data_IF_535993600550
#
_entry.id   IF_535993600550
#
_cell.length_a   1.000
_cell.length_b   1.000
_cell.length_c   1.000
_cell.angle_alpha   90.00
_cell.angle_beta   90.00
_cell.angle_gamma   90.00
#
_symmetry.space_group_name_H-M   'P 1'
#
loop_
_entity.id
_entity.type
_entity.pdbx_description
1 polymer ?
#
# COMPACT_ATOMS: atom_id res chain seq x y z
N UNK A 1 -9.19 -14.08 11.51
CA UNK A 1 -8.21 -14.42 10.63
C UNK A 1 -7.71 -13.49 9.59
N UNK A 2 -6.34 -13.04 9.52
CA UNK A 2 -6.28 -12.06 8.13
C UNK A 2 -7.05 -12.65 7.05
N UNK A 3 -7.65 -12.27 6.31
CA UNK A 3 -8.27 -12.85 5.08
C UNK A 3 -8.23 -11.64 3.51
N UNK A 4 -7.20 -11.90 3.10
CA UNK A 4 -7.42 -11.85 1.40
C UNK A 4 -8.51 -12.14 0.81
N UNK A 5 -9.68 -11.25 1.29
CA UNK A 5 -10.72 -12.51 0.27
C UNK A 5 -10.23 -11.55 -1.59
N UNK A 6 -9.70 -12.86 -2.21
CA UNK A 6 -8.87 -12.31 -3.60
C UNK A 6 -9.79 -11.52 -4.28
N UNK A 7 -8.73 -10.91 -5.35
CA UNK A 7 -9.16 -10.19 -6.49
C UNK A 7 -9.97 -10.63 -7.76
N UNK A 8 -10.93 -10.32 -8.22
CA UNK A 8 -11.57 -9.64 -9.21
C UNK A 8 -12.99 -11.17 -9.21
N UNK A 9 -13.43 -11.51 -7.47
CA UNK A 9 -14.56 -11.53 -7.53
C UNK A 9 -15.46 -11.51 -8.89
N UNK A 10 -16.84 -12.08 -9.16
CA UNK A 10 -17.95 -11.14 -10.21
C UNK A 10 -18.94 -12.26 -9.81
N UNK A 11 -19.85 -11.11 -8.85
CA UNK A 11 -21.35 -11.78 -8.86
C UNK A 11 -22.02 -11.67 -10.12
N UNK A 12 -22.67 -12.57 -10.63
CA UNK A 12 -23.53 -12.34 -12.01
C UNK A 12 -25.25 -12.00 -11.29
N UNK A 13 -25.27 -12.38 -9.76
CA UNK A 13 -26.79 -11.82 -9.26
C UNK A 13 -26.97 -11.20 -8.69
N UNK A 14 -26.37 -9.58 -8.87
CA UNK A 14 -26.85 -8.95 -8.71
C UNK A 14 -26.64 -7.79 -7.20
N UNK A 15 -25.53 -9.18 -6.29
CA UNK A 15 -25.07 -8.18 -5.26
C UNK A 15 -23.83 -8.71 -4.48
N UNK A 16 -23.28 -8.08 -3.87
CA UNK A 16 -21.94 -8.31 -3.50
C UNK A 16 -21.17 -9.06 -3.65
N UNK A 17 -20.02 -8.33 -4.55
CA UNK A 17 -18.71 -8.58 -5.67
C UNK A 17 -18.23 -9.62 -5.10
N UNK A 18 -17.64 -9.27 -3.63
CA UNK A 18 -16.73 -10.65 -2.45
C UNK A 18 -17.97 -10.99 -1.94
N UNK A 19 -18.37 -10.18 -0.79
CA UNK A 19 -19.45 -10.52 0.17
C UNK A 19 -20.94 -10.05 0.39
N UNK A 20 -21.58 -11.44 0.47
CA UNK A 20 -22.93 -11.41 0.91
C UNK A 20 -23.57 -11.40 2.10
N UNK A 21 -23.82 -10.57 2.63
CA UNK A 21 -24.05 -10.65 4.03
C UNK A 21 -25.53 -10.13 4.61
N UNK A 22 -26.06 -11.02 5.43
CA UNK A 22 -27.63 -10.99 5.99
C UNK A 22 -27.67 -10.85 7.32
N UNK A 23 -26.37 -10.83 8.49
CA UNK A 23 -26.82 -10.54 9.59
C UNK A 23 -25.55 -10.08 10.16
N UNK A 24 -24.71 -10.19 10.58
CA UNK A 24 -23.31 -9.63 11.50
C UNK A 24 -22.31 -10.21 10.54
N UNK A 25 -21.47 -9.64 10.24
CA UNK A 25 -20.28 -9.32 9.61
C UNK A 25 -18.90 -8.71 10.29
N UNK A 26 -17.78 -9.16 10.58
CA UNK A 26 -16.78 -8.31 10.95
C UNK A 26 -15.71 -8.93 10.09
N UNK A 27 -14.79 -7.66 9.78
CA UNK A 27 -14.12 -7.68 7.99
C UNK A 27 -12.72 -7.24 9.31
N UNK A 28 -11.79 -7.54 9.82
CA UNK A 28 -10.58 -7.38 10.30
C UNK A 28 -9.06 -7.52 9.48
N UNK A 29 -8.24 -6.55 9.14
CA UNK A 29 -6.71 -7.14 8.82
C UNK A 29 -7.15 -7.85 7.36
N UNK A 30 -7.92 -6.90 6.35
CA UNK A 30 -8.18 -7.56 5.54
C UNK A 30 -8.44 -6.49 4.21
N UNK A 31 -7.39 -7.21 3.00
CA UNK A 31 -7.92 -6.59 1.82
C UNK A 31 -9.25 -7.22 0.84
N UNK A 32 -10.15 -6.65 0.01
CA UNK A 32 -11.02 -6.42 -0.37
C UNK A 32 -11.11 -5.98 -1.84
N UNK A 33 -10.70 -6.19 -2.73
CA UNK A 33 -10.19 -5.59 -4.00
C UNK A 33 -10.19 -5.99 -5.56
N UNK A 34 -10.74 -5.20 -6.48
CA UNK A 34 -11.05 -5.69 -7.70
C UNK A 34 -12.16 -6.43 -8.07
N UNK A 35 -13.57 -6.59 -7.07
CA UNK A 35 -14.26 -7.19 -6.61
C UNK A 35 -15.31 -6.45 -7.47
N UNK A 36 -16.11 -7.41 -8.37
CA UNK A 36 -17.29 -6.71 -9.55
C UNK A 36 -18.64 -7.06 -8.71
N UNK A 37 -19.81 -6.57 -9.54
CA UNK A 37 -21.02 -6.63 -9.17
C UNK A 37 -21.75 -5.88 -10.45
N UNK A 38 -22.42 -6.96 -10.97
CA UNK A 38 -23.97 -5.48 -11.70
C UNK A 38 -24.87 -4.86 -11.14
N UNK A 39 -24.81 -5.73 -9.65
CA UNK A 39 -25.77 -4.67 -9.01
C UNK A 39 -24.82 -3.39 -7.97
N UNK A 40 -25.56 -3.61 -6.50
CA UNK A 40 -24.78 -2.89 -5.07
C UNK A 40 -23.99 -3.66 -4.58
N UNK A 41 -22.76 -2.78 -3.73
CA UNK A 41 -21.89 -3.67 -2.87
C UNK A 41 -20.86 -4.15 -3.85
N UNK A 42 -19.71 -3.38 -4.70
CA UNK A 42 -19.17 -4.03 -4.90
C UNK A 42 -18.04 -4.79 -4.09
N UNK A 43 -17.68 -4.22 -3.18
CA UNK A 43 -16.96 -5.80 -2.36
C UNK A 43 -17.88 -6.13 -1.67
N UNK A 44 -18.76 -4.93 -0.59
CA UNK A 44 -19.79 -5.67 0.45
C UNK A 44 -20.95 -5.33 0.19
N UNK A 45 -21.94 -6.40 0.16
CA UNK A 45 -23.32 -6.24 0.28
C UNK A 45 -23.80 -6.72 1.40
N UNK A 46 -24.37 -5.35 2.94
CA UNK A 46 -25.34 -6.45 3.64
C UNK A 46 -26.44 -5.89 4.25
N UNK A 47 -27.26 -6.67 4.20
CA UNK A 47 -28.30 -6.68 3.74
C UNK A 47 -29.41 -6.81 5.23
N UNK A 48 -30.02 -6.18 5.59
CA UNK A 48 -30.73 -6.34 6.82
C UNK A 48 -32.40 -7.54 6.60
N UNK A 49 -32.45 -8.46 7.46
CA UNK A 49 -33.64 -9.12 7.28
C UNK A 49 -35.06 -8.55 8.44
N UNK A 50 -36.34 -9.29 7.76
CA UNK A 50 -37.53 -8.88 7.87
C UNK A 50 -37.37 -8.71 9.74
N UNK A 51 -36.81 -9.85 10.43
CA UNK A 51 -36.36 -10.36 11.75
C UNK A 51 -35.51 -9.54 12.33
N UNK A 52 -34.62 -8.92 11.88
CA UNK A 52 -33.92 -7.98 12.42
C UNK A 52 -32.46 -7.28 11.69
N UNK A 53 -32.11 -5.97 12.01
CA UNK A 53 -30.72 -5.35 11.47
C UNK A 53 -29.92 -5.95 11.27
N UNK A 54 -28.71 -5.74 10.34
CA UNK A 54 -27.38 -5.92 9.98
C UNK A 54 -26.57 -5.24 10.68
N UNK A 55 -25.42 -5.88 11.00
CA UNK A 55 -24.40 -5.57 11.57
C UNK A 55 -22.81 -5.25 11.23
N UNK A 56 -22.58 -4.85 10.31
CA UNK A 56 -21.01 -4.97 9.19
C UNK A 56 -19.91 -3.90 10.10
N UNK A 57 -19.08 -4.33 10.65
CA UNK A 57 -17.96 -3.90 11.11
C UNK A 57 -16.51 -4.01 10.44
N UNK A 58 -15.84 -2.85 9.96
CA UNK A 58 -14.77 -2.96 8.87
C UNK A 58 -13.55 -2.33 9.94
N UNK A 59 -12.55 -3.30 10.24
CA UNK A 59 -11.10 -2.85 11.42
C UNK A 59 -10.05 -2.80 10.84
N UNK A 60 -9.21 -2.00 10.15
CA UNK A 60 -8.14 -2.39 10.01
C UNK A 60 -7.87 -2.92 8.58
N UNK A 61 -8.51 -2.57 7.53
CA UNK A 61 -9.01 -2.98 6.54
C UNK A 61 -8.78 -2.19 5.27
N UNK A 62 -8.53 -2.43 3.96
CA UNK A 62 -8.36 -2.03 3.14
C UNK A 62 -9.26 -2.83 1.63
N UNK A 63 -10.45 -1.77 1.17
CA UNK A 63 -11.26 -1.86 0.26
C UNK A 63 -11.34 -0.83 -0.80
N UNK A 64 -10.91 -1.33 -1.90
CA UNK A 64 -10.01 -0.81 -3.09
C UNK A 64 -10.75 -1.15 -4.54
N UNK A 65 -10.50 -0.45 -5.64
CA UNK A 65 -10.62 -0.92 -6.64
C UNK A 65 -12.26 -1.79 -7.20
N UNK A 66 -12.99 -1.52 -6.12
CA UNK A 66 -14.10 -2.92 -6.61
C UNK A 66 -15.49 -1.68 -7.27
N UNK A 67 -16.34 -2.94 -7.95
CA UNK A 67 -17.47 -2.04 -8.94
C UNK A 67 -18.47 -2.42 -8.61
N UNK A 68 -19.34 -1.40 -8.50
CA UNK A 68 -20.79 -1.91 -8.43
C UNK A 68 -21.80 -1.26 -9.80
N UNK A 69 -22.22 -2.61 -10.34
CA UNK A 69 -23.14 -1.80 -11.63
C UNK A 69 -24.47 -0.83 -10.75
N UNK A 70 -24.50 -0.46 -9.75
CA UNK A 70 -25.40 0.13 -9.39
C UNK A 70 -24.89 1.02 -7.93
N UNK A 71 -25.31 0.56 -6.58
CA UNK A 71 -24.65 2.04 -5.38
C UNK A 71 -23.80 1.09 -4.84
N UNK A 72 -23.12 1.52 -4.08
CA UNK A 72 -21.96 1.56 -3.26
C UNK A 72 -20.95 0.58 -3.70
N UNK A 73 -19.94 1.14 -4.44
CA UNK A 73 -18.74 0.86 -5.15
C UNK A 73 -17.89 -0.19 -4.23
N UNK A 74 -17.72 -0.10 -2.93
CA UNK A 74 -17.22 -0.78 -1.96
C UNK A 74 -18.62 -1.15 -0.86
N UNK A 75 -18.87 -0.59 -0.68
CA UNK A 75 -19.94 -1.20 0.29
C UNK A 75 -21.32 -0.39 -0.19
N UNK A 76 -22.41 -1.52 0.44
CA UNK A 76 -23.99 -0.91 -0.05
C UNK A 76 -24.62 -1.56 1.48
N UNK A 77 -24.86 -0.92 1.96
CA UNK A 77 -25.26 -1.31 3.42
C UNK A 77 -26.82 -0.68 3.15
N UNK A 78 -28.00 -2.23 3.48
CA UNK A 78 -29.47 -1.83 3.35
C UNK A 78 -30.09 -2.76 5.04
N UNK A 79 -30.38 -1.47 5.58
CA UNK A 79 -30.96 -1.85 6.81
C UNK A 79 -32.51 -2.74 6.85
N UNK A 80 -32.86 -2.24 5.65
CA UNK A 80 -34.59 -3.22 5.59
C UNK A 80 -35.24 -2.07 6.73
N UNK A 81 -34.99 -0.77 6.62
CA UNK A 81 -36.00 -0.19 7.99
C UNK A 81 -35.49 -0.61 9.24
N UNK A 82 -34.82 -1.41 9.45
CA UNK A 82 -34.12 -1.79 10.95
C UNK A 82 -33.49 -0.81 12.07
N UNK A 83 -34.07 -0.15 12.67
CA UNK A 83 -33.26 0.87 13.14
C UNK A 83 -31.77 0.17 14.26
N UNK A 84 -32.11 -0.91 14.54
CA UNK A 84 -30.75 -1.90 14.76
C UNK A 84 -29.88 -2.20 13.90
N UNK A 85 -30.14 -1.69 12.56
CA UNK A 85 -28.42 -1.79 11.79
C UNK A 85 -27.58 -0.54 12.13
N UNK A 86 -26.62 -1.76 11.83
CA UNK A 86 -25.14 -0.82 12.09
C UNK A 86 -23.96 -0.77 10.99
N UNK A 87 -23.47 0.02 10.70
CA UNK A 87 -21.84 0.14 9.87
C UNK A 87 -20.86 0.74 10.81
N UNK A 88 -20.26 0.19 11.30
CA UNK A 88 -18.99 0.55 11.97
C UNK A 88 -17.85 0.39 11.09
N UNK A 89 -16.69 1.25 10.54
CA UNK A 89 -15.45 1.56 10.30
C UNK A 89 -14.32 1.99 10.61
N UNK A 90 -13.40 1.28 10.82
CA UNK A 90 -12.55 1.46 11.69
C UNK A 90 -11.22 1.45 11.43
N UNK A 91 -10.44 2.31 11.65
CA UNK A 91 -8.89 2.55 10.87
C UNK A 91 -8.73 1.65 9.29
N UNK A 92 -9.85 2.25 8.58
CA UNK A 92 -9.62 1.70 7.64
C UNK A 92 -9.64 2.52 6.64
N UNK A 93 -9.08 1.67 4.99
CA UNK A 93 -9.01 2.60 3.59
C UNK A 93 -9.95 2.65 2.46
N UNK A 94 -10.79 3.10 2.14
CA UNK A 94 -12.09 3.03 1.36
C UNK A 94 -11.53 3.49 0.10
N UNK A 95 -10.84 2.80 -0.91
CA UNK A 95 -10.08 3.79 -1.87
C UNK A 95 -10.61 3.11 -3.40
N UNK A 96 -10.84 4.53 -4.66
CA UNK A 96 -11.43 3.77 -5.83
C UNK A 96 -11.74 2.90 -6.43
N UNK A 97 -13.33 3.23 -5.89
CA UNK A 97 -14.13 2.37 -5.91
C UNK A 97 -15.56 2.93 -6.57
N UNK A 98 -15.99 2.15 -7.67
CA UNK A 98 -16.95 2.70 -8.62
C UNK A 98 -18.29 2.15 -8.64
N UNK A 99 -18.90 3.33 -8.48
CA UNK A 99 -20.75 3.03 -7.85
C UNK A 99 -21.11 3.35 -9.98
N UNK A 100 -22.66 2.68 -10.20
CA UNK A 100 -22.97 3.13 -11.87
C UNK A 100 -21.38 2.60 -12.95
N UNK A 101 -21.15 1.86 -12.67
CA UNK A 101 -20.01 1.30 -13.05
C UNK A 101 -20.02 1.05 -15.14
N UNK A 102 -21.33 0.55 -14.94
CA UNK A 102 -22.43 0.29 -16.04
C UNK A 102 -23.01 1.77 -16.95
N UNK A 103 -22.93 2.74 -16.20
CA UNK A 103 -23.19 4.02 -16.85
C UNK A 103 -24.59 4.26 -17.62
N UNK A 104 -25.37 3.29 -17.07
CA UNK A 104 -26.92 3.46 -17.18
C UNK A 104 -27.75 4.31 -16.76
N UNK A 105 -28.79 5.28 -16.81
CA UNK A 105 -29.50 5.66 -17.21
C UNK A 105 -30.34 5.97 -15.65
N UNK A 106 -29.71 6.46 -14.67
CA UNK A 106 -30.13 6.11 -13.17
C UNK A 106 -29.31 7.27 -12.11
N UNK A 107 -29.85 7.57 -11.04
CA UNK A 107 -29.24 8.20 -9.77
C UNK A 107 -28.88 7.78 -8.95
N UNK A 108 -27.28 6.93 -9.46
CA UNK A 108 -26.91 5.52 -8.71
C UNK A 108 -25.35 6.32 -7.99
N UNK A 109 -25.53 6.39 -6.73
CA UNK A 109 -24.81 7.18 -5.72
C UNK A 109 -23.75 6.43 -4.20
N UNK A 110 -22.94 6.70 -4.22
CA UNK A 110 -21.99 6.20 -3.22
C UNK A 110 -20.67 5.21 -3.79
N UNK A 111 -20.20 6.07 -4.82
CA UNK A 111 -18.84 5.54 -4.89
C UNK A 111 -17.74 4.53 -3.94
N UNK A 112 -18.02 5.14 -2.73
CA UNK A 112 -17.26 4.36 -1.95
C UNK A 112 -18.38 3.63 -0.87
N UNK A 113 -19.19 4.24 -0.30
CA UNK A 113 -19.75 3.35 0.66
C UNK A 113 -21.11 3.94 0.49
N UNK A 114 -22.82 3.50 0.59
CA UNK A 114 -23.58 4.06 0.25
C UNK A 114 -24.83 3.20 1.93
N UNK A 115 -25.36 4.04 2.07
CA UNK A 115 -25.98 3.31 3.53
C UNK A 115 -27.57 3.80 3.18
N UNK A 116 -28.29 2.88 3.08
CA UNK A 116 -29.61 2.65 3.37
C UNK A 116 -30.50 2.24 4.75
N UNK A 117 -30.39 2.44 4.98
CA UNK A 117 -30.94 2.51 7.10
C UNK A 117 -31.54 3.30 7.53
N UNK A 118 -32.29 2.60 8.85
CA UNK A 118 -32.49 4.05 9.88
C UNK A 118 -31.61 3.77 11.01
N UNK A 119 -30.42 3.03 10.72
CA UNK A 119 -29.19 2.63 11.88
C UNK A 119 -28.51 3.64 12.19
N UNK A 120 -27.66 3.55 13.19
CA UNK A 120 -26.33 3.82 13.22
C UNK A 120 -25.30 3.72 12.06
N UNK A 121 -24.25 5.04 11.79
CA UNK A 121 -23.16 4.73 10.70
C UNK A 121 -21.90 5.57 11.52
N UNK A 122 -21.06 4.64 11.93
CA UNK A 122 -19.56 5.36 12.79
C UNK A 122 -18.68 4.94 12.06
N UNK A 123 -17.88 6.28 11.98
CA UNK A 123 -16.83 6.19 10.71
C UNK A 123 -15.15 6.44 11.73
N UNK A 124 -14.11 5.71 12.18
CA UNK A 124 -13.51 6.88 13.23
C UNK A 124 -11.77 6.46 12.37
N UNK A 125 -10.85 7.12 12.09
CA UNK A 125 -9.68 6.90 11.97
C UNK A 125 -9.34 6.35 10.26
N UNK A 126 -10.48 6.91 9.53
CA UNK A 126 -10.63 6.19 8.02
C UNK A 126 -10.15 7.23 6.94
N UNK A 127 -9.73 6.82 5.82
CA UNK A 127 -9.86 7.14 4.76
C UNK A 127 -11.07 6.64 4.01
N UNK A 128 -11.49 7.44 3.06
CA UNK A 128 -12.44 7.53 1.79
C UNK A 128 -11.58 8.55 1.16
N UNK A 129 -11.39 8.15 -0.25
CA UNK A 129 -11.36 8.80 -0.84
C UNK A 129 -11.07 8.36 -2.41
N UNK A 130 -10.85 8.79 -3.50
CA UNK A 130 -10.85 8.54 -5.28
C UNK A 130 -12.32 7.27 -5.10
N UNK A 131 -13.13 7.81 -4.75
CA UNK A 131 -14.27 6.70 -5.05
C UNK A 131 -15.12 7.81 -6.04
N UNK A 132 -15.77 6.52 -7.04
CA UNK A 132 -16.49 7.49 -7.84
C UNK A 132 -17.65 6.66 -8.56
N UNK A 133 -18.46 7.33 -9.34
CA UNK A 133 -19.32 7.02 -9.90
C UNK A 133 -19.61 7.33 -11.40
N UNK A 134 -20.87 7.23 -12.45
CA UNK A 134 -21.38 6.80 -13.95
C UNK A 134 -19.80 6.83 -14.63
N UNK A 135 -19.39 5.44 -14.81
CA UNK A 135 -17.99 4.98 -15.03
C UNK A 135 -16.68 5.57 -15.00
N UNK A 136 -16.48 6.04 -13.46
CA UNK A 136 -15.32 6.61 -12.96
C UNK A 136 -15.37 8.40 -13.39
N UNK A 137 -16.23 8.80 -13.71
CA UNK A 137 -15.76 10.45 -13.94
C UNK A 137 -16.14 11.58 -12.30
N UNK A 138 -17.20 11.11 -11.74
CA UNK A 138 -17.54 11.73 -10.83
C UNK A 138 -17.75 11.44 -8.98
N UNK A 139 -16.65 12.07 -8.55
CA UNK A 139 -16.46 11.64 -7.01
C UNK A 139 -17.72 11.53 -6.25
N UNK A 140 -17.25 10.77 -5.65
CA UNK A 140 -18.81 9.88 -4.91
C UNK A 140 -18.11 9.27 -4.07
N UNK A 141 -17.78 9.69 -2.63
CA UNK A 141 -16.99 9.14 -1.71
C UNK A 141 -18.51 8.13 -0.95
N UNK A 142 -19.35 9.41 -0.05
CA UNK A 142 -20.05 8.05 0.88
C UNK A 142 -21.44 9.12 1.18
N UNK A 143 -22.81 7.87 1.05
CA UNK A 143 -23.51 8.36 0.89
C UNK A 143 -24.61 7.90 1.88
N UNK A 144 -25.20 8.98 2.85
CA UNK A 144 -26.00 8.43 3.47
C UNK A 144 -27.17 8.94 3.13
N UNK A 145 -28.32 7.82 2.87
CA UNK A 145 -29.67 8.36 2.30
C UNK A 145 -30.29 9.39 2.88
N UNK A 146 -30.29 10.65 2.21
CA UNK A 146 -31.38 11.82 2.80
C UNK A 146 -32.00 11.46 4.38
N UNK A 147 -31.42 11.32 4.97
CA UNK A 147 -31.88 11.31 6.58
C UNK A 147 -32.32 10.23 7.37
N UNK A 148 -32.13 9.14 6.65
CA UNK A 148 -32.70 7.70 6.76
C UNK A 148 -31.21 6.70 8.30
N UNK A 149 -30.31 7.58 8.27
CA UNK A 149 -29.11 6.44 8.87
C UNK A 149 -28.91 7.62 10.00
N UNK A 150 -28.23 7.90 11.22
CA UNK A 150 -27.86 8.39 11.76
C UNK A 150 -26.24 8.49 12.11
N UNK A 151 -25.76 9.58 11.73
CA UNK A 151 -24.18 9.41 11.29
C UNK A 151 -23.93 9.88 12.92
N UNK A 152 -22.99 8.66 13.46
CA UNK A 152 -22.76 8.63 15.12
C UNK A 152 -21.82 9.99 14.86
N UNK A 153 -22.24 10.75 16.21
CA UNK A 153 -20.80 11.89 16.92
C UNK A 153 -19.80 12.02 17.35
N UNK A 154 -19.32 10.13 17.26
CA UNK A 154 -18.19 10.14 17.38
C UNK A 154 -17.33 9.02 16.82
N UNK A 155 -17.54 9.61 15.46
CA UNK A 155 -16.97 9.98 13.92
C UNK A 155 -15.94 10.96 13.59
N UNK A 156 -14.83 10.33 14.07
CA UNK A 156 -13.92 11.76 14.19
C UNK A 156 -12.45 10.63 13.52
N UNK A 157 -11.49 11.96 13.36
CA UNK A 157 -10.03 11.82 12.57
C UNK A 157 -10.18 10.82 11.53
N UNK A 158 -11.50 11.12 10.30
CA UNK A 158 -11.46 11.11 9.50
C UNK A 158 -11.30 11.39 8.15
N UNK A 159 -10.44 10.75 6.81
CA UNK A 159 -10.24 11.83 6.20
C UNK A 159 -10.98 11.33 4.63
N UNK A 160 -11.73 12.08 4.08
CA UNK A 160 -12.70 11.87 3.00
C UNK A 160 -12.14 13.15 1.66
N UNK A 161 -12.17 12.59 0.60
CA UNK A 161 -11.54 13.34 -0.54
C UNK A 161 -12.28 14.44 -0.81
N UNK A 162 -13.48 14.48 -1.37
CA UNK A 162 -14.69 14.92 -1.70
C UNK A 162 -15.45 15.55 -0.49
N UNK A 163 -15.00 16.55 -0.55
CA UNK A 163 -16.33 17.61 1.05
C UNK A 163 -18.01 17.71 -0.01
N UNK A 164 -18.21 17.36 -1.11
CA UNK A 164 -19.40 17.40 -1.77
C UNK A 164 -20.45 15.86 -0.85
N UNK A 165 -19.43 15.04 -0.81
CA UNK A 165 -19.76 13.95 -0.66
C UNK A 165 -19.61 12.84 0.82
N UNK A 166 -19.29 13.77 1.75
CA UNK A 166 -18.82 13.54 3.10
C UNK A 166 -19.86 12.78 3.68
N UNK A 167 -20.89 12.38 3.14
CA UNK A 167 -21.59 11.98 4.09
C UNK A 167 -22.10 12.80 5.49
N UNK A 168 -21.78 13.85 5.72
CA UNK A 168 -21.79 14.81 6.85
C UNK A 168 -20.77 14.77 7.90
N UNK A 169 -19.40 13.86 7.36
CA UNK A 169 -18.75 14.08 8.44
C UNK A 169 -17.79 15.13 8.84
N UNK A 170 -17.43 16.00 7.78
CA UNK A 170 -17.12 17.47 7.67
C UNK A 170 -18.04 18.41 9.02
N UNK A 171 -18.84 18.17 9.02
CA UNK A 171 -20.00 18.88 9.75
C UNK A 171 -20.10 18.87 11.17
N UNK A 172 -18.87 17.57 11.51
CA UNK A 172 -19.01 17.48 12.73
C UNK A 172 -17.82 17.86 13.57
N UNK A 173 -16.64 18.76 12.93
CA UNK A 173 -15.47 19.49 13.38
C UNK A 173 -15.00 18.34 14.85
N UNK A 174 -14.46 17.28 14.51
CA UNK A 174 -14.17 16.42 15.61
C UNK A 174 -12.43 15.53 15.06
N UNK A 175 -11.45 16.53 13.98
CA UNK A 175 -10.74 15.95 13.48
C UNK A 175 -11.09 15.62 12.11
N UNK A 176 -12.43 15.19 11.63
CA UNK A 176 -12.80 14.98 10.36
C UNK A 176 -11.80 16.10 9.43
N UNK A 177 -11.22 15.73 8.61
CA UNK A 177 -10.31 16.29 7.33
C UNK A 177 -11.46 15.87 5.85
N UNK A 178 -11.91 17.01 5.44
CA UNK A 178 -12.94 16.86 3.94
C UNK A 178 -12.48 17.73 2.88
N UNK A 179 -12.50 17.34 1.40
CA UNK A 179 -11.87 18.30 0.59
C UNK A 179 -10.43 18.16 0.43
N UNK A 180 -9.79 17.07 1.02
CA UNK A 180 -8.16 17.58 0.87
C UNK A 180 -7.65 15.71 0.07
N UNK A 181 -7.27 15.53 -0.56
CA UNK A 181 -6.39 14.33 -1.49
C UNK A 181 -5.48 13.69 -0.23
N UNK A 182 -5.78 12.52 0.31
CA UNK A 182 -4.86 11.62 1.24
C UNK A 182 -3.35 11.18 0.84
N UNK A 183 -3.29 11.48 -0.58
CA UNK A 183 -2.27 11.27 -1.13
C UNK A 183 -1.78 9.76 -0.99
N UNK A 184 -2.61 9.06 -1.94
CA UNK A 184 -2.34 7.76 -1.29
C UNK A 184 -1.36 7.16 -2.56
N UNK A 185 -0.28 6.41 -1.96
CA UNK A 185 0.40 4.89 -2.92
C UNK A 185 -0.42 4.21 -3.45
N UNK A 186 0.42 3.48 -4.84
CA UNK A 186 -0.01 2.65 -5.26
C UNK A 186 -0.09 1.11 -4.50
N UNK A 187 -1.50 0.21 -4.54
CA UNK A 187 -1.82 -0.51 -4.17
C UNK A 187 0.00 -1.73 -3.69
N UNK A 188 0.34 -2.28 -2.71
CA UNK A 188 1.42 -3.19 -2.39
C UNK A 188 1.42 -3.70 -1.60
N UNK A 189 2.14 -4.60 -1.20
CA UNK A 189 2.33 -5.12 0.10
C UNK A 189 3.57 -4.39 1.19
N UNK A 190 4.22 -3.90 0.97
CA UNK A 190 4.07 -2.93 1.76
C UNK A 190 5.10 -3.24 3.58
N UNK A 191 5.37 -4.30 3.72
CA UNK A 191 6.11 -4.88 4.30
C UNK A 191 5.61 -6.68 5.10
N UNK A 192 3.55 -6.03 4.63
CA UNK A 192 2.52 -7.01 5.12
C UNK A 192 2.55 -7.98 4.23
N UNK A 193 1.88 -8.97 5.33
CA UNK A 193 1.14 -10.24 4.17
C UNK A 193 -0.35 -9.73 3.34
N UNK A 194 -1.00 -8.20 3.80
CA UNK A 194 -1.68 -8.09 2.88
C UNK A 194 -1.84 -6.78 1.84
N UNK A 195 -1.95 -6.45 0.95
CA UNK A 195 -1.84 -5.67 0.16
C UNK A 195 -2.40 -3.97 0.73
N UNK A 196 -1.79 -3.30 0.69
CA UNK A 196 -2.31 -1.84 1.56
C UNK A 196 -2.07 -0.76 0.71
N UNK A 197 -2.55 0.62 0.93
CA UNK A 197 -2.12 1.23 0.08
C UNK A 197 -1.31 2.19 1.02
N UNK A 198 0.06 2.51 0.88
CA UNK A 198 0.87 3.24 1.47
C UNK A 198 0.18 4.96 1.51
N UNK A 199 0.80 5.38 2.66
CA UNK A 199 0.22 7.35 2.79
C UNK A 199 1.78 7.19 2.00
N UNK A 200 1.43 8.74 0.78
CA UNK A 200 2.63 9.11 0.31
C UNK A 200 3.90 10.76 1.40
N UNK A 201 4.54 10.73 1.44
CA UNK A 201 5.09 12.19 2.14
C UNK A 201 4.35 13.36 1.96
N UNK A 202 4.19 14.14 3.20
CA UNK A 202 3.12 15.50 2.80
C UNK A 202 1.60 14.81 3.51
N UNK A 203 1.55 13.57 3.26
CA UNK A 203 -0.15 13.23 3.34
C UNK A 203 -0.59 13.91 4.31
N UNK A 204 -1.85 14.64 4.26
CA UNK A 204 -2.65 15.15 5.18
C UNK A 204 -3.40 13.52 6.03
N UNK A 205 -2.83 12.91 5.91
CA UNK A 205 -3.67 11.46 6.54
C UNK A 205 -2.17 11.11 7.72
N UNK A 206 -0.99 11.92 7.51
CA UNK A 206 0.04 11.68 8.69
C UNK A 206 -0.21 12.24 9.86
N UNK A 207 0.18 11.22 11.43
CA UNK A 207 0.21 11.77 12.46
C UNK A 207 -1.67 12.25 13.04
N UNK A 208 -2.56 12.32 11.90
CA UNK A 208 -4.06 12.92 12.57
C UNK A 208 -4.83 11.67 12.81
N UNK A 209 -4.88 10.23 12.63
CA UNK A 209 -5.63 9.93 13.45
C UNK A 209 -6.27 9.19 14.30
N UNK A 210 -6.69 8.21 14.64
CA UNK A 210 -6.96 7.92 16.44
C UNK A 210 -6.95 6.73 16.59
N UNK A 211 -6.14 5.84 17.36
CA UNK A 211 -6.68 4.75 17.44
C UNK A 211 -7.62 4.23 18.98
N UNK A 212 -8.33 4.68 18.75
CA UNK A 212 -9.06 4.28 20.41
C UNK A 212 -9.93 3.05 20.65
N UNK A 213 -9.92 1.99 19.55
CA UNK A 213 -9.71 0.83 19.99
C UNK A 213 -8.61 0.18 20.51
N UNK A 214 -7.19 0.80 20.86
CA UNK A 214 -5.84 0.16 20.95
C UNK A 214 -5.51 -1.40 19.96
N UNK A 215 -5.57 -1.16 18.75
CA UNK A 215 -4.80 -1.78 17.99
C UNK A 215 -3.78 -1.95 17.87
N UNK A 216 -3.46 -3.24 18.43
CA UNK A 216 -1.67 -3.15 18.42
C UNK A 216 -0.58 -3.45 16.92
N UNK A 217 -1.29 -3.44 15.88
CA UNK A 217 -0.80 -3.22 14.64
C UNK A 217 -2.09 -3.10 13.70
N UNK A 218 -1.34 -2.11 12.41
CA UNK A 218 -1.54 -2.14 11.32
C UNK A 218 -2.09 -3.06 10.44
N UNK A 219 -2.97 -2.57 9.33
CA UNK A 219 -3.69 -3.76 8.71
C UNK A 219 -2.42 -4.95 8.16
N UNK A 220 -0.82 -3.79 7.29
CA UNK A 220 0.18 -5.27 7.47
C UNK A 220 0.63 -6.02 7.89
N UNK A 221 0.67 -5.51 9.59
CA UNK A 221 1.06 -6.41 11.02
C UNK A 221 2.08 -5.17 11.73
N UNK A 222 2.15 -3.95 10.91
CA UNK A 222 3.63 -3.46 11.90
C UNK A 222 2.42 -3.19 13.07
N UNK A 223 3.39 -1.78 14.40
CA UNK A 223 2.93 -0.98 15.04
C UNK A 223 1.74 0.11 14.24
N UNK A 224 0.58 -0.19 15.00
CA UNK A 224 -0.12 1.01 14.97
C UNK A 224 0.15 2.40 15.70
N UNK A 225 1.20 2.06 16.62
CA UNK A 225 1.66 3.53 16.75
C UNK A 225 2.71 3.64 16.61
N UNK A 226 3.24 4.48 15.49
CA UNK A 226 4.36 4.64 15.50
C UNK A 226 5.02 6.21 15.27
N UNK A 227 5.62 6.77 15.16
CA UNK A 227 5.93 8.24 14.88
C UNK A 227 5.56 8.91 16.36
N UNK A 228 5.22 10.36 15.97
CA UNK A 228 4.35 11.36 16.65
C UNK A 228 3.11 11.28 16.83
N UNK A 229 2.51 10.81 16.11
CA UNK A 229 0.80 10.31 16.32
C UNK A 229 0.35 8.83 15.61
N UNK A 230 -0.81 8.30 15.47
CA UNK A 230 -1.22 7.29 14.36
C UNK A 230 -2.13 8.21 12.97
N UNK A 231 -1.86 7.58 12.26
CA UNK A 231 -2.32 7.84 10.51
C UNK A 231 -4.28 7.78 10.89
N UNK A 232 -4.36 8.68 9.92
CA UNK A 232 -5.39 7.96 9.25
C UNK A 232 -5.62 7.10 8.05
N UNK A 233 -6.51 6.15 8.60
CA UNK A 233 -6.56 4.61 7.47
C UNK A 233 -6.21 3.58 7.91
N UNK A 234 -5.89 2.56 7.29
CA UNK A 234 -5.66 1.01 7.65
C UNK A 234 -3.95 0.55 7.75
N UNK A 235 -3.25 1.72 7.01
CA UNK A 235 -1.68 1.96 6.59
C UNK A 235 -1.50 3.04 8.12
N UNK A 236 -0.41 2.67 9.20
CA UNK A 236 0.36 3.54 9.37
C UNK A 236 1.92 3.84 9.17
N UNK A 237 2.18 4.59 8.40
CA UNK A 237 3.63 5.06 7.76
C UNK A 237 4.89 4.99 9.13
N UNK A 238 5.48 4.03 8.97
CA UNK A 238 6.65 3.72 10.00
C UNK A 238 7.92 2.84 9.31
N UNK A 239 8.99 3.46 10.07
CA UNK A 239 10.68 2.13 9.55
C UNK A 239 9.65 0.82 9.42
N UNK A 240 10.30 0.11 8.71
CA UNK A 240 10.24 -1.51 8.91
C UNK A 240 12.05 -1.59 8.81
N UNK A 241 11.62 -3.53 9.17
CA UNK A 241 12.91 -3.95 9.20
C UNK A 241 12.59 -5.21 8.99
N UNK A 242 13.17 -5.60 7.78
CA UNK A 242 12.80 -6.50 6.97
C UNK A 242 14.70 -7.83 7.14
N UNK A 243 14.09 -9.43 6.96
CA UNK A 243 15.04 -10.27 6.83
C UNK A 243 14.72 -11.30 5.45
N UNK A 244 15.36 -10.68 4.98
CA UNK A 244 16.07 -11.51 3.90
C UNK A 244 16.23 -13.05 3.82
N UNK A 245 15.87 -14.00 3.70
CA UNK A 245 15.92 -15.20 4.05
C UNK A 245 16.67 -16.64 2.76
N UNK A 246 15.80 -15.49 1.61
CA UNK A 246 16.11 -16.31 0.34
C UNK A 246 17.16 -16.04 -0.65
N UNK A 247 17.91 -16.95 -1.04
CA UNK A 247 19.18 -16.52 -1.95
C UNK A 247 18.95 -16.21 -3.66
N UNK A 248 17.06 -16.42 -4.01
CA UNK A 248 16.41 -16.45 -4.99
C UNK A 248 16.57 -14.55 -5.66
N UNK A 249 16.04 -14.59 -6.92
CA UNK A 249 16.17 -13.56 -7.44
C UNK A 249 14.58 -13.38 -7.98
N UNK A 250 13.62 -13.23 -6.99
CA UNK A 250 11.82 -13.63 -7.24
C UNK A 250 11.63 -12.39 -7.52
N UNK A 251 10.64 -12.08 -8.21
CA UNK A 251 9.64 -10.44 -8.15
C UNK A 251 8.77 -10.88 -7.04
N UNK A 252 8.00 -9.87 -6.27
CA UNK A 252 7.24 -9.97 -5.41
C UNK A 252 6.14 -10.32 -5.61
N UNK A 253 5.71 -11.70 -4.95
CA UNK A 253 4.69 -12.60 -4.93
C UNK A 253 3.89 -12.80 -3.84
N UNK A 254 3.90 -12.09 -3.14
CA UNK A 254 3.23 -11.91 -2.10
C UNK A 254 3.56 -12.93 -0.61
N UNK A 255 4.56 -14.07 -1.22
CA UNK A 255 4.77 -14.74 -0.04
C UNK A 255 5.81 -15.28 0.40
N UNK A 256 5.49 -14.50 1.99
CA UNK A 256 7.06 -14.23 2.75
C UNK A 256 6.69 -15.46 3.94
N UNK A 257 6.81 -16.24 3.62
CA UNK A 257 7.05 -17.87 4.57
C UNK A 257 8.20 -17.88 4.77
N UNK A 258 8.77 -18.85 5.33
CA UNK A 258 10.46 -18.75 5.98
C UNK A 258 11.44 -19.33 4.47
N UNK A 259 11.73 -18.73 4.79
CA UNK A 259 13.10 -19.04 3.55
C UNK A 259 12.12 -18.76 1.93
N UNK A 260 11.51 -17.71 2.04
CA UNK A 260 10.70 -17.37 0.54
C UNK A 260 11.31 -16.06 0.13
N UNK A 261 11.64 -14.81 0.73
CA UNK A 261 11.78 -13.73 0.96
C UNK A 261 13.39 -12.98 0.34
N UNK A 262 13.22 -13.08 -1.16
CA UNK A 262 14.73 -12.76 -1.69
C UNK A 262 14.86 -11.20 -1.40
N UNK A 263 16.36 -10.76 -1.87
CA UNK A 263 16.50 -9.28 -1.96
C UNK A 263 15.38 -8.61 -2.92
N UNK A 264 15.09 -9.06 -3.68
CA UNK A 264 14.47 -8.18 -4.62
C UNK A 264 13.51 -7.54 -4.09
N UNK A 265 12.70 -8.56 -3.38
CA UNK A 265 11.39 -8.65 -2.82
C UNK A 265 11.65 -7.55 -1.87
N UNK A 266 12.95 -7.84 -0.90
CA UNK A 266 13.04 -6.84 0.27
C UNK A 266 13.09 -5.07 -0.35
N UNK A 267 13.88 -5.34 -1.25
CA UNK A 267 13.82 -3.74 -1.86
C UNK A 267 12.71 -3.30 -2.50
N UNK A 268 11.63 -3.97 -3.29
CA UNK A 268 10.61 -3.58 -3.88
C UNK A 268 9.78 -2.94 -2.70
N UNK A 269 9.20 -3.89 -1.26
CA UNK A 269 8.58 -3.75 0.00
C UNK A 269 9.37 -2.24 0.37
N UNK A 270 10.67 -1.83 0.49
CA UNK A 270 10.96 -0.47 1.06
C UNK A 270 10.77 0.63 0.50
N UNK A 271 11.06 0.67 -1.07
CA UNK A 271 10.91 1.29 -2.05
C UNK A 271 8.97 1.70 -2.14
N UNK A 272 8.58 0.85 -1.14
CA UNK A 272 6.69 1.44 -1.55
C UNK A 272 6.58 1.58 0.37
N UNK A 273 7.74 1.60 0.88
CA UNK A 273 7.21 2.04 2.06
C UNK A 273 7.91 3.46 2.63
N UNK A 274 7.73 4.54 2.22
CA UNK A 274 8.05 5.86 2.50
C UNK A 274 8.94 5.84 3.61
N UNK A 275 10.09 6.44 3.92
CA UNK A 275 10.70 6.30 5.73
C UNK A 275 12.26 5.96 5.77
N UNK A 276 12.94 5.87 6.78
CA UNK A 276 14.06 5.30 6.61
C UNK A 276 14.33 3.57 7.28
N UNK A 277 14.00 2.66 6.26
CA UNK A 277 13.87 1.44 6.12
C UNK A 277 14.98 0.77 6.56
N UNK A 278 15.11 -0.51 7.37
CA UNK A 278 16.21 -1.54 7.45
C UNK A 278 15.78 -2.78 6.82
N UNK A 279 17.17 -3.81 5.85
CA UNK A 279 16.67 -4.81 5.02
C UNK A 279 18.02 -5.22 5.38
N UNK A 280 18.19 -6.52 6.56
CA UNK A 280 19.05 -7.40 6.92
C UNK A 280 19.08 -8.79 5.93
N UNK A 281 20.46 -9.40 5.66
CA UNK A 281 20.15 -10.69 5.23
C UNK A 281 20.42 -11.42 6.30
N UNK A 282 19.47 -12.67 6.00
CA UNK A 282 19.74 -13.90 7.49
C UNK A 282 21.36 -14.56 7.21
N UNK A 283 21.70 -14.78 8.17
CA UNK A 283 23.35 -14.88 8.30
C UNK A 283 23.18 -16.41 8.15
N UNK A 284 22.18 -17.21 7.85
CA UNK A 284 22.24 -18.48 7.45
C UNK A 284 22.50 -18.77 5.56
N UNK A 285 22.16 -17.40 5.05
CA UNK A 285 22.65 -17.17 3.66
C UNK A 285 24.22 -16.79 3.60
N UNK A 286 24.76 -16.78 4.37
CA UNK A 286 26.11 -16.78 4.26
C UNK A 286 26.99 -17.74 3.45
N UNK A 287 28.14 -17.02 1.91
CA UNK A 287 28.46 -17.51 0.81
C UNK A 287 27.33 -18.50 -0.35
N UNK A 288 26.62 -17.45 -0.42
CA UNK A 288 25.47 -17.54 -1.07
C UNK A 288 25.56 -16.54 -2.21
N UNK A 289 25.08 -16.78 -3.58
CA UNK A 289 25.02 -15.77 -4.57
C UNK A 289 23.62 -15.85 -5.05
N UNK A 290 23.43 -14.69 -5.03
CA UNK A 290 21.92 -14.04 -5.75
C UNK A 290 22.25 -13.89 -7.28
N UNK A 291 21.81 -14.49 -7.99
CA UNK A 291 21.61 -14.12 -9.89
C UNK A 291 20.74 -13.90 -10.03
N UNK A 292 21.30 -12.30 -10.45
CA UNK A 292 20.58 -11.87 -10.95
C UNK A 292 19.44 -12.17 -12.42
N UNK A 293 18.41 -12.43 -12.75
CA UNK A 293 17.77 -12.51 -14.06
C UNK A 293 16.56 -11.88 -14.44
N UNK A 294 16.26 -11.09 -13.33
CA UNK A 294 15.15 -10.38 -13.88
C UNK A 294 15.47 -8.61 -14.09
N UNK A 295 17.17 -8.52 -14.14
CA UNK A 295 17.51 -6.89 -14.07
C UNK A 295 18.31 -6.46 -13.13
N UNK A 296 18.74 -5.61 -13.09
CA UNK A 296 19.33 -4.96 -11.78
C UNK A 296 18.10 -4.45 -10.53
N UNK A 297 19.15 -4.78 -9.49
CA UNK A 297 17.80 -4.42 -8.60
C UNK A 297 18.36 -2.63 -8.40
N UNK A 298 17.10 -2.02 -7.72
CA UNK A 298 16.99 -0.57 -7.33
C UNK A 298 16.42 -0.50 -5.74
N UNK A 299 16.96 0.88 -5.48
CA UNK A 299 16.74 1.58 -4.28
C UNK A 299 16.22 2.68 -4.04
N UNK A 300 14.79 3.05 -4.09
CA UNK A 300 14.40 4.25 -4.64
C UNK A 300 13.57 5.17 -3.34
N UNK A 301 13.81 5.09 -2.09
CA UNK A 301 14.05 5.56 -1.07
C UNK A 301 14.89 5.20 0.23
N UNK A 302 14.70 5.79 1.45
CA UNK A 302 15.83 5.92 2.39
C UNK A 302 15.93 4.40 2.85
N UNK A 303 17.35 3.93 2.83
CA UNK A 303 18.05 2.15 3.47
C UNK A 303 18.90 1.90 3.50
N UNK A 304 18.82 1.69 4.95
CA UNK A 304 19.93 0.79 5.57
C UNK A 304 19.70 -0.87 5.07
N UNK A 305 20.72 -0.98 4.09
CA UNK A 305 21.26 -2.41 3.51
C UNK A 305 22.31 -3.22 4.30
N UNK A 306 21.78 -3.97 5.02
CA UNK A 306 23.19 -4.99 5.79
C UNK A 306 23.62 -6.33 5.62
N UNK A 307 23.90 -6.59 4.69
CA UNK A 307 24.88 -8.18 4.16
C UNK A 307 25.71 -8.96 5.87
N UNK A 308 25.22 -10.71 5.57
CA UNK A 308 25.87 -11.32 6.52
C UNK A 308 27.79 -10.70 7.15
N UNK A 309 27.98 -9.49 6.31
CA UNK A 309 29.65 -9.18 6.50
C UNK A 309 30.20 -9.58 5.31
N UNK A 310 31.41 -8.65 5.25
CA UNK A 310 32.43 -8.97 4.04
C UNK A 310 33.19 -10.17 3.77
N UNK A 311 33.57 -10.71 4.87
CA UNK A 311 34.03 -12.51 5.20
C UNK A 311 33.48 -13.41 4.86
N UNK A 312 31.60 -13.10 4.73
CA UNK A 312 30.77 -14.20 4.67
C UNK A 312 30.86 -14.47 3.25
N UNK A 313 31.09 -13.85 2.27
CA UNK A 313 31.30 -14.37 0.58
C UNK A 313 29.69 -14.34 0.44
N UNK A 314 28.78 -13.05 0.49
CA UNK A 314 27.53 -12.84 -0.27
C UNK A 314 27.83 -12.06 -1.20
N UNK A 315 27.27 -13.08 -2.64
CA UNK A 315 27.52 -11.72 -3.88
C UNK A 315 26.47 -11.96 -4.56
N UNK A 316 26.04 -10.72 -4.39
CA UNK A 316 24.76 -10.46 -5.81
C UNK A 316 25.56 -10.29 -7.22
N UNK A 317 25.38 -11.47 -8.25
CA UNK A 317 25.97 -11.42 -9.68
C UNK A 317 24.98 -10.92 -10.41
N UNK A 318 25.21 -9.94 -10.87
CA UNK A 318 24.13 -9.01 -12.39
C UNK A 318 24.36 -10.18 -13.33
N UNK A 319 24.87 -11.36 -13.47
CA UNK A 319 25.31 -12.00 -14.51
C UNK A 319 25.38 -11.64 -16.15
N UNK A 320 25.66 -11.04 -15.95
CA UNK A 320 26.80 -10.25 -16.73
C UNK A 320 25.23 -9.20 -17.94
N UNK A 321 24.23 -9.69 -17.41
CA UNK A 321 23.12 -9.12 -17.91
C UNK A 321 22.22 -7.64 -17.81
N UNK A 322 22.81 -7.09 -16.69
CA UNK A 322 22.45 -6.20 -16.21
C UNK A 322 23.38 -5.25 -15.52
N UNK A 323 23.05 -3.90 -15.04
CA UNK A 323 23.90 -3.50 -13.67
C UNK A 323 23.66 -3.97 -12.92
N UNK A 324 23.93 -4.20 -11.26
CA UNK A 324 24.32 -5.00 -10.31
C UNK A 324 22.97 -4.23 -9.46
N UNK A 325 23.14 -2.59 -9.08
CA UNK A 325 22.39 -2.20 -8.23
C UNK A 325 22.47 -0.29 -9.44
N UNK A 326 20.98 0.23 -8.83
CA UNK A 326 20.72 1.19 -9.32
C UNK A 326 20.14 2.05 -7.99
N UNK A 327 21.20 3.16 -7.25
CA UNK A 327 20.35 3.83 -6.37
C UNK A 327 19.93 5.58 -7.17
N UNK A 328 18.35 5.62 -7.05
CA UNK A 328 17.91 6.83 -7.93
C UNK A 328 16.35 6.36 -7.52
N UNK A 329 16.07 7.53 -7.12
CA UNK A 329 14.75 7.93 -6.69
C UNK A 329 13.78 8.76 -8.18
N UNK A 330 14.48 8.95 -8.47
CA UNK A 330 14.46 10.36 -10.23
C UNK A 330 14.03 11.30 -9.82
N UNK A 331 14.12 11.79 -8.17
CA UNK A 331 13.97 13.22 -7.60
C UNK A 331 15.38 14.04 -7.24
N UNK A 332 15.76 14.62 -8.18
CA UNK A 332 16.75 15.62 -8.22
C UNK A 332 16.75 16.60 -6.48
N UNK A 333 15.70 16.77 -6.78
CA UNK A 333 15.34 17.87 -5.80
C UNK A 333 15.32 17.48 -4.07
N UNK A 334 15.48 16.56 -3.71
CA UNK A 334 16.00 15.74 -2.40
C UNK A 334 17.00 14.36 -2.39
N UNK A 335 18.08 14.66 -1.49
CA UNK A 335 19.12 13.07 -1.75
C UNK A 335 18.21 12.41 -0.57
N UNK A 336 18.23 11.27 -0.96
CA UNK A 336 18.44 10.03 0.30
C UNK A 336 19.16 10.03 0.61
N UNK A 337 18.75 9.32 1.89
CA UNK A 337 20.32 8.40 2.41
C UNK A 337 20.26 6.98 2.51
N UNK A 338 21.40 6.46 1.55
CA UNK A 338 21.33 4.57 1.89
C UNK A 338 23.04 4.38 2.21
N UNK A 339 22.45 3.43 3.28
CA UNK A 339 23.77 2.90 4.02
C UNK A 339 23.69 1.00 3.35
N UNK A 340 24.93 0.77 2.87
CA UNK A 340 24.94 -0.29 2.10
C UNK A 340 26.50 -1.57 3.04
N UNK A 341 26.26 -2.21 3.57
CA UNK A 341 27.09 -2.77 4.50
C UNK A 341 27.47 -4.68 4.10
N UNK A 342 28.80 -5.09 3.89
CA UNK A 342 29.09 -6.41 3.65
C UNK A 342 28.44 -7.01 2.50
N UNK A 343 28.61 -6.87 1.84
CA UNK A 343 28.35 -7.40 0.12
C UNK A 343 29.63 -7.59 -0.71
N UNK A 344 29.69 -8.79 -1.41
CA UNK A 344 29.66 -8.14 -3.11
C UNK A 344 29.05 -8.32 -4.11
N UNK A 345 29.74 -7.08 -5.29
CA UNK A 345 29.23 -7.19 -6.37
C UNK A 345 29.50 -7.13 -7.27
N UNK A 346 28.96 -8.03 -8.49
CA UNK A 346 29.48 -8.62 -9.66
C UNK A 346 29.25 -8.41 -11.14
N UNK A 347 29.73 -8.81 -11.97
CA UNK A 347 29.13 -9.53 -13.49
C UNK A 347 28.20 -8.25 -13.51
N UNK A 348 27.80 -7.32 -13.16
CA UNK A 348 27.32 -6.00 -13.70
C UNK A 348 27.56 -6.00 -15.37
N UNK A 349 27.30 -5.84 -16.30
CA UNK A 349 27.26 -5.45 -17.39
C UNK A 349 26.62 -4.58 -18.48
N UNK A 350 26.79 -3.56 -19.24
CA UNK A 350 26.01 -3.24 -19.88
C UNK A 350 26.72 -2.47 -21.39
N UNK A 351 25.48 -2.64 -22.37
CA UNK A 351 26.23 -2.15 -23.47
C UNK A 351 25.46 -0.69 -24.04
N UNK A 352 26.78 -0.41 -24.59
CA UNK A 352 26.27 1.41 -24.84
C UNK A 352 25.32 2.84 -23.63
N UNK A 353 26.48 3.70 -23.74
CA UNK A 353 25.80 4.72 -22.81
C UNK A 353 24.81 4.75 -22.03
N UNK A 354 25.94 4.27 -21.00
CA UNK A 354 25.31 4.03 -19.50
C UNK A 354 26.17 4.27 -18.68
N UNK A 355 26.15 4.32 -17.15
CA UNK A 355 26.89 4.94 -16.42
C UNK A 355 26.85 3.46 -14.88
N UNK A 356 27.79 3.22 -14.72
CA UNK A 356 27.75 2.15 -13.27
C UNK A 356 27.42 0.99 -13.26
N UNK A 357 28.10 0.05 -14.27
CA UNK A 357 27.69 -1.23 -14.33
C UNK A 357 27.71 -2.59 -13.12
N UNK A 358 28.52 -1.92 -12.40
CA UNK A 358 28.31 -2.58 -10.83
C UNK A 358 27.59 -1.84 -10.13
N UNK A 359 27.29 -0.33 -9.51
CA UNK A 359 26.53 0.17 -8.88
C UNK A 359 26.60 1.71 -9.91
N UNK A 360 25.50 2.45 -10.06
CA UNK A 360 24.92 3.86 -10.22
C UNK A 360 24.44 4.19 -9.39
N UNK A 361 25.02 5.26 -8.33
CA UNK A 361 24.28 6.34 -7.98
C UNK A 361 23.71 7.72 -7.84
N UNK A 362 22.96 8.11 -8.29
CA UNK A 362 22.33 9.63 -7.96
C UNK A 362 21.48 10.10 -6.88
N UNK A 363 22.11 9.21 -5.85
CA UNK A 363 21.83 9.88 -4.04
C UNK A 363 22.61 9.96 -3.39
N UNK A 364 22.85 10.14 -1.90
CA UNK A 364 23.77 9.65 -0.90
C UNK A 364 23.67 8.69 -1.08
N UNK A 365 25.00 8.17 -0.60
CA UNK A 365 25.51 6.56 -0.81
C UNK A 365 26.76 6.33 0.32
N UNK A 366 26.39 5.70 1.20
CA UNK A 366 27.46 5.03 2.23
C UNK A 366 27.60 3.58 1.80
N UNK A 367 29.03 2.96 1.22
CA UNK A 367 29.50 1.92 1.31
C UNK A 367 30.56 1.21 2.30
N UNK A 368 30.21 0.32 3.21
CA UNK A 368 31.16 -0.17 3.88
C UNK A 368 31.50 -1.39 3.94
N UNK A 369 32.56 -2.55 4.21
CA UNK A 369 32.54 -3.29 4.00
C UNK A 369 32.13 -4.46 2.72
N UNK A 370 32.36 -3.39 1.54
CA UNK A 370 31.51 -3.38 0.17
C UNK A 370 32.76 -3.84 -0.87
N UNK A 371 32.94 -5.07 -1.44
CA UNK A 371 33.61 -5.29 -2.75
C UNK A 371 33.46 -5.14 -4.13
N UNK A 372 33.41 -4.44 -4.72
CA UNK A 372 32.75 -4.43 -6.61
C UNK A 372 33.84 -5.01 -7.10
N UNK A 373 33.41 -5.94 -8.16
CA UNK A 373 34.45 -6.92 -8.92
C UNK A 373 34.12 -7.39 -10.49
N UNK A 374 34.84 -7.69 -11.20
CA UNK A 374 34.57 -7.93 -12.47
C UNK A 374 32.64 -7.11 -13.11
N UNK A 375 32.80 -5.90 -12.63
CA UNK A 375 31.60 -4.96 -13.61
C UNK A 375 32.26 -4.55 -14.90
N UNK A 376 31.61 -4.58 -15.56
CA UNK A 376 32.31 -3.48 -16.87
C UNK A 376 31.41 -3.18 -17.98
N UNK A 377 31.80 -2.09 -18.52
CA UNK A 377 31.04 -1.27 -19.50
C UNK A 377 31.79 -1.35 -20.68
N UNK A 378 30.84 -1.57 -21.96
CA UNK A 378 31.36 -1.59 -23.23
C UNK A 378 30.59 -0.86 -24.21
N UNK A 379 31.01 0.33 -24.37
CA UNK A 379 30.91 1.80 -24.96
C UNK A 379 31.45 1.08 -26.44
N UNK A 380 30.83 1.80 -27.60
CA UNK A 380 31.54 2.24 -29.24
C UNK A 380 31.83 3.84 -29.26
N UNK A 381 31.68 4.98 -28.15
CA UNK A 381 32.05 5.99 -27.75
C UNK A 381 32.93 6.51 -27.22
N UNK A 382 32.05 7.76 -26.43
CA UNK A 382 32.75 8.56 -25.55
C UNK A 382 32.16 9.20 -24.74
N UNK A 383 31.92 8.62 -23.60
CA UNK A 383 31.20 8.70 -22.81
C UNK A 383 30.99 7.90 -21.25
N UNK A 384 31.33 7.44 -21.33
CA UNK A 384 31.83 5.94 -19.68
C UNK A 384 31.95 6.68 -18.93
N UNK A 385 31.37 6.66 -17.64
CA UNK A 385 31.98 7.22 -16.31
C UNK A 385 31.65 5.25 -15.36
N UNK A 386 33.14 5.22 -14.69
CA UNK A 386 32.94 4.24 -14.15
C UNK A 386 32.18 2.03 -13.94
N UNK A 387 33.42 1.54 -14.49
CA UNK A 387 32.69 0.25 -15.01
C UNK A 387 32.11 -0.34 -13.17
N UNK A 388 32.83 -0.43 -12.32
CA UNK A 388 32.22 -0.27 -11.09
C UNK A 388 31.42 -0.15 -10.26
N UNK A 389 31.99 1.45 -10.00
CA UNK A 389 31.01 2.66 -9.19
C UNK A 389 30.65 3.88 -10.34
N UNK A 390 29.58 4.71 -9.64
CA UNK A 390 29.43 5.88 -11.22
C UNK A 390 28.66 6.64 -9.65
N UNK A 391 28.95 7.61 -9.61
CA UNK A 391 28.37 8.42 -8.74
C UNK A 391 28.40 9.64 -9.22
N UNK A 392 26.51 10.22 -9.69
CA UNK A 392 26.33 11.71 -10.22
C UNK A 392 26.59 13.10 -9.30
N UNK A 393 26.31 14.07 -9.86
CA UNK A 393 26.88 15.28 -9.90
C UNK A 393 26.74 15.93 -8.10
N UNK A 394 25.42 15.42 -7.46
CA UNK A 394 24.43 15.80 -6.60
C UNK A 394 25.24 15.20 -5.39
N UNK A 395 26.26 14.80 -5.20
CA UNK A 395 26.17 13.43 -3.94
C UNK A 395 27.16 13.68 -3.14
N UNK A 396 27.26 13.59 -1.84
CA UNK A 396 28.62 12.90 -0.79
C UNK A 396 28.02 11.66 -0.77
N UNK A 397 29.59 10.65 -1.72
CA UNK A 397 29.30 9.39 -1.57
C UNK A 397 30.48 9.09 -0.09
N UNK A 398 30.78 8.49 0.38
CA UNK A 398 31.37 7.97 1.69
C UNK A 398 31.82 6.37 1.30
N UNK A 399 33.34 6.11 1.08
CA UNK A 399 33.51 5.24 1.09
C UNK A 399 34.49 4.73 2.25
N UNK A 400 34.18 3.69 3.16
CA UNK A 400 35.13 3.40 4.20
C UNK A 400 35.25 1.86 4.55
#
# INVERSE_FOLDING_TARGET
>A
ERMNINTNNTSTLALGGAILNFHTLTVRDSALFGNTTPGNGGAITNVGGAAGGSSLTIINSSLYNNSAGQVGGAIWQNGAGQASTRLTILNSTISGNIADSNNDAGDQDGGGVHVHSLGSVLIHSTIIANNTKDGAVTPDEIILQNGEPTLDPASANNLVEDAGTDGGLGALGNGNITGQDPMLGSPSFAGGSTPSLPLLVGSPALDMGSNTQSLAIDQRGFSRSSGAGVDIGAFEQQPISIVVDSAGDGALDGFFGPGQLTLREALTITNNNPGDDTVTVDGSLSGSTVTLTAGQLEITDDLTLTGPGAAADFVIDANTLSRVLLVDDLDYSANRVVSITGFTMQNGFLLDGNFGAGIANEDALTLTDVTVTNNALEDAGAGDFGGGIFTGDNNGTDLS
#
